data_IF_641316424008
#
_entry.id   IF_641316424008
#
_cell.length_a   1.000
_cell.length_b   1.000
_cell.length_c   1.000
_cell.angle_alpha   90.00
_cell.angle_beta   90.00
_cell.angle_gamma   90.00
#
_symmetry.space_group_name_H-M   'P 1'
#
loop_
_entity.id
_entity.type
_entity.pdbx_description
1 polymer ?
#
# COMPACT_ATOMS: atom_id res chain seq x y z
N UNK A 1 -15.85 -6.75 15.68
CA UNK A 1 -15.69 -7.39 14.42
C UNK A 1 -14.28 -7.48 13.64
N UNK A 2 -13.03 -8.25 14.36
CA UNK A 2 -12.14 -8.66 13.39
C UNK A 2 -12.10 -10.02 13.66
N UNK A 3 -12.84 -10.87 14.63
CA UNK A 3 -12.50 -12.20 13.97
C UNK A 3 -13.08 -12.58 12.81
N UNK A 4 -12.10 -13.18 11.99
CA UNK A 4 -12.23 -13.68 10.36
C UNK A 4 -11.21 -13.07 9.59
N UNK A 5 -10.57 -11.42 9.65
CA UNK A 5 -9.48 -10.96 9.13
C UNK A 5 -8.53 -12.19 8.17
N UNK A 6 -8.38 -12.26 6.95
CA UNK A 6 -7.44 -13.56 6.86
C UNK A 6 -6.04 -12.62 5.97
N UNK A 7 -6.21 -11.24 6.05
CA UNK A 7 -5.13 -10.39 5.09
C UNK A 7 -4.44 -9.34 5.96
N UNK A 8 -3.62 -9.07 5.72
CA UNK A 8 -3.04 -7.37 5.57
C UNK A 8 -2.24 -7.06 5.07
N UNK A 9 -2.69 -6.40 3.60
CA UNK A 9 -2.30 -6.29 2.29
C UNK A 9 -1.85 -4.67 2.64
N UNK A 10 -0.02 -4.66 2.76
CA UNK A 10 0.70 -3.37 2.75
C UNK A 10 1.49 -2.86 1.33
N UNK A 11 0.54 -1.61 1.03
CA UNK A 11 1.04 -1.23 -0.65
C UNK A 11 2.38 -0.25 -0.58
N UNK A 12 2.76 -0.18 -1.59
CA UNK A 12 3.99 0.32 -2.37
C UNK A 12 4.16 1.79 -1.82
N UNK A 13 5.06 2.11 -1.40
CA UNK A 13 5.21 3.47 -0.39
C UNK A 13 6.63 4.26 -1.17
N UNK A 14 7.39 3.70 -2.12
CA UNK A 14 8.55 4.23 -2.78
C UNK A 14 9.61 3.25 -1.83
N UNK A 15 11.40 3.34 -2.42
CA UNK A 15 12.21 2.76 -1.97
C UNK A 15 13.49 3.71 -2.85
N UNK A 16 14.70 2.99 -2.12
CA UNK A 16 15.95 3.35 -3.12
C UNK A 16 16.77 1.66 -3.16
N UNK A 17 16.41 1.08 -4.14
CA UNK A 17 17.12 -0.19 -3.51
C UNK A 17 19.10 0.31 -3.60
N UNK A 18 19.66 -0.36 -2.56
CA UNK A 18 21.06 -0.05 -2.56
C UNK A 18 21.33 -1.75 -1.24
N UNK A 19 21.98 -2.28 -2.17
CA UNK A 19 22.51 -3.90 -1.48
C UNK A 19 23.29 -3.74 -0.43
N UNK A 20 24.24 -2.31 -0.11
CA UNK A 20 25.30 -2.20 0.53
C UNK A 20 24.97 -1.50 1.63
N UNK A 21 23.40 -1.44 1.72
CA UNK A 21 22.91 -0.75 2.98
C UNK A 21 21.36 -1.47 3.42
N UNK A 22 21.53 -1.30 5.26
CA UNK A 22 19.92 -1.94 5.43
C UNK A 22 19.09 -1.81 5.02
N UNK A 23 18.02 -3.15 4.70
CA UNK A 23 16.86 -3.25 4.23
C UNK A 23 16.20 -1.65 4.84
N UNK A 24 15.81 -1.15 6.04
CA UNK A 24 14.97 -0.02 6.53
C UNK A 24 15.65 0.54 6.07
N UNK A 25 17.21 1.77 5.85
CA UNK A 25 17.53 2.52 5.28
C UNK A 25 17.00 2.36 3.40
N UNK A 26 16.56 1.32 3.19
CA UNK A 26 16.17 1.17 1.38
C UNK A 26 15.03 2.11 1.38
N UNK A 27 14.12 2.03 2.94
CA UNK A 27 12.82 1.98 2.72
C UNK A 27 12.46 3.76 2.91
N UNK A 28 11.50 4.06 1.84
CA UNK A 28 11.45 5.90 1.93
C UNK A 28 10.39 5.54 3.38
N UNK A 29 10.04 7.16 4.10
CA UNK A 29 9.60 7.30 5.54
C UNK A 29 8.23 7.04 5.35
N UNK A 30 7.92 6.87 4.02
CA UNK A 30 6.28 6.45 3.62
C UNK A 30 5.94 4.75 4.27
N UNK A 31 7.04 4.46 2.84
CA UNK A 31 7.19 2.80 2.82
C UNK A 31 7.59 2.46 4.44
N UNK A 32 8.21 2.69 4.98
CA UNK A 32 8.99 1.80 6.28
C UNK A 32 7.35 2.48 7.33
N UNK A 33 6.85 3.54 7.38
CA UNK A 33 5.68 3.96 8.51
C UNK A 33 4.67 3.07 7.88
N UNK A 34 4.41 2.13 6.64
CA UNK A 34 3.27 1.58 6.22
C UNK A 34 3.91 -0.18 6.80
N UNK A 35 4.78 -0.25 6.62
CA UNK A 35 5.48 -1.79 7.25
C UNK A 35 5.60 -1.89 8.99
N UNK A 36 5.42 -0.72 9.50
CA UNK A 36 5.25 -0.66 11.25
C UNK A 36 3.76 -0.98 11.46
N UNK A 37 2.71 -0.63 10.24
CA UNK A 37 1.68 -1.03 10.53
C UNK A 37 0.85 -1.80 10.64
N UNK A 38 1.21 -2.58 9.57
CA UNK A 38 0.93 -3.76 8.67
C UNK A 38 2.06 -4.61 9.94
N UNK A 39 2.98 -4.85 10.49
CA UNK A 39 3.71 -5.48 11.72
C UNK A 39 2.90 -6.10 13.14
N UNK A 40 2.32 -3.91 13.34
CA UNK A 40 1.55 -3.69 14.22
C UNK A 40 0.24 -4.91 14.47
N UNK A 41 -0.42 -5.39 13.11
CA UNK A 41 -1.52 -5.51 12.69
C UNK A 41 -1.36 -7.05 12.76
N UNK A 42 -0.30 -7.25 12.39
CA UNK A 42 -0.28 -9.02 11.97
C UNK A 42 0.15 -9.11 13.70
N UNK A 43 0.81 -8.33 14.49
CA UNK A 43 0.98 -8.90 16.25
C UNK A 43 -0.93 -9.01 16.78
N UNK A 44 -1.54 -8.33 16.47
CA UNK A 44 -3.01 -8.21 16.77
C UNK A 44 -3.48 -9.45 16.35
N UNK A 45 -3.30 -10.27 15.03
CA UNK A 45 -3.98 -10.64 14.03
C UNK A 45 -2.64 -11.84 13.69
N UNK A 46 -2.62 -12.91 15.15
CA UNK A 46 -1.35 -13.30 14.62
C UNK A 46 -1.54 -14.80 13.39
N UNK A 47 -2.90 -14.94 12.74
CA UNK A 47 -3.50 -15.90 11.85
C UNK A 47 -3.41 -15.06 10.86
N UNK A 48 -3.39 -14.12 10.67
CA UNK A 48 -3.65 -13.30 8.99
C UNK A 48 -1.94 -13.23 8.38
N UNK A 49 -2.03 -13.15 6.98
CA UNK A 49 -0.89 -13.05 6.06
C UNK A 49 -0.42 -11.68 6.31
N UNK A 50 0.60 -11.61 6.59
CA UNK A 50 1.04 -10.43 5.72
C UNK A 50 2.05 -10.06 4.32
N UNK A 51 1.04 -9.55 3.52
CA UNK A 51 1.22 -9.15 2.19
C UNK A 51 1.59 -7.91 1.71
N UNK A 52 3.13 -8.33 1.17
CA UNK A 52 4.20 -7.12 0.77
C UNK A 52 3.49 -6.63 -0.28
N UNK A 53 3.87 -5.72 -1.22
CA UNK A 53 3.45 -5.10 -2.51
C UNK A 53 4.20 -3.68 -3.16
N UNK A 54 4.85 -4.12 -4.37
CA UNK A 54 5.47 -3.39 -4.89
C UNK A 54 6.50 -3.71 -5.49
N UNK A 55 6.99 -3.33 -6.78
CA UNK A 55 7.69 -3.51 -7.86
C UNK A 55 9.40 -2.70 -7.48
N UNK A 56 10.30 -3.05 -8.34
CA UNK A 56 11.47 -3.09 -7.66
C UNK A 56 11.73 -1.61 -9.27
N UNK A 57 12.38 -0.61 -8.60
CA UNK A 57 12.72 0.35 -9.17
C UNK A 57 14.24 0.68 -9.79
N UNK A 58 14.90 -0.43 -10.01
CA UNK A 58 16.46 -0.51 -10.28
C UNK A 58 16.60 -2.20 -10.78
N UNK A 59 16.38 -2.79 -12.12
CA UNK A 59 16.48 -3.68 -12.32
C UNK A 59 17.80 -4.58 -12.40
N UNK A 60 17.55 -5.91 -11.72
CA UNK A 60 18.89 -6.60 -11.38
C UNK A 60 18.53 -6.43 -9.52
N UNK A 61 17.91 -5.31 -8.73
CA UNK A 61 17.47 -5.31 -7.48
C UNK A 61 16.41 -5.92 -6.75
N UNK A 62 16.20 -6.56 -5.48
CA UNK A 62 14.91 -6.55 -4.87
C UNK A 62 14.37 -5.41 -5.02
N UNK A 63 12.85 -6.22 -5.11
CA UNK A 63 11.50 -5.26 -5.19
C UNK A 63 11.47 -4.60 -3.85
N UNK A 64 10.36 -3.43 -4.00
CA UNK A 64 10.21 -2.68 -2.64
C UNK A 64 9.28 -4.04 -1.68
N UNK A 65 8.85 -4.78 -2.52
CA UNK A 65 7.74 -5.86 -1.53
C UNK A 65 8.73 -6.89 -1.00
N UNK A 66 10.08 -7.24 -1.30
CA UNK A 66 10.99 -7.93 -0.80
C UNK A 66 11.31 -7.22 0.69
N UNK A 67 12.40 -5.83 0.18
CA UNK A 67 12.81 -4.78 1.04
C UNK A 67 11.64 -4.89 2.02
N UNK A 68 10.45 -4.85 2.05
CA UNK A 68 9.10 -4.17 2.94
C UNK A 68 9.32 -6.01 3.51
N UNK A 69 9.11 -7.38 2.98
CA UNK A 69 9.10 -7.88 3.81
C UNK A 69 10.13 -8.50 4.84
N UNK A 70 11.58 -8.42 4.31
CA UNK A 70 12.61 -8.44 5.55
C UNK A 70 12.89 -7.33 6.39
N UNK A 71 12.07 -6.23 6.25
CA UNK A 71 12.28 -5.59 7.52
C UNK A 71 11.14 -5.82 8.36
N UNK A 72 9.88 -6.32 7.98
CA UNK A 72 8.75 -7.10 8.69
C UNK A 72 9.64 -8.32 9.60
N UNK A 73 10.41 -9.14 8.96
CA UNK A 73 11.02 -10.09 9.70
C UNK A 73 12.51 -9.73 10.35
N UNK A 74 12.87 -8.26 10.37
CA UNK A 74 13.95 -8.19 11.27
C UNK A 74 13.01 -7.75 12.60
N UNK A 75 11.55 -7.15 12.31
CA UNK A 75 10.81 -6.67 13.32
C UNK A 75 10.10 -8.15 13.73
N UNK A 76 10.52 -9.32 13.93
CA UNK A 76 9.93 -10.40 14.17
C UNK A 76 8.60 -10.86 13.67
N UNK A 77 8.23 -10.71 12.64
CA UNK A 77 7.50 -11.81 11.99
C UNK A 77 7.97 -12.76 11.10
N UNK A 78 7.08 -13.76 11.56
CA UNK A 78 7.52 -15.12 10.73
C UNK A 78 7.56 -15.22 9.58
N UNK A 79 8.65 -15.56 8.61
CA UNK A 79 8.64 -15.43 7.02
C UNK A 79 7.85 -16.24 6.17
N UNK A 80 7.05 -17.57 7.11
CA UNK A 80 5.70 -18.31 6.84
C UNK A 80 4.18 -17.64 6.63
N UNK A 81 3.99 -16.60 7.41
CA UNK A 81 3.29 -15.54 7.33
C UNK A 81 2.71 -13.79 6.61
N UNK A 82 4.81 -13.84 6.01
CA UNK A 82 4.76 -13.40 5.25
C UNK A 82 4.34 -13.23 3.51
N UNK A 83 4.01 -12.77 2.47
CA UNK A 83 4.02 -13.30 1.48
C UNK A 83 4.09 -11.94 0.65
N UNK A 84 4.54 -12.12 -0.97
CA UNK A 84 5.41 -11.00 -1.73
C UNK A 84 4.75 -10.76 -2.42
N UNK A 85 4.35 -9.80 -3.31
CA UNK A 85 3.51 -9.09 -4.78
C UNK A 85 4.66 -8.20 -5.39
N UNK A 86 5.41 -8.62 -6.05
CA UNK A 86 6.64 -7.64 -6.77
C UNK A 86 6.30 -6.82 -8.24
N UNK A 87 5.41 -7.74 -9.12
CA UNK A 87 4.87 -6.66 -10.26
C UNK A 87 4.48 -5.45 -10.02
N UNK A 88 3.73 -5.26 -9.15
CA UNK A 88 2.89 -3.92 -9.25
C UNK A 88 3.78 -2.42 -9.01
N UNK A 89 3.65 -1.32 -10.06
CA UNK A 89 4.31 0.01 -9.86
C UNK A 89 3.06 1.01 -8.68
N UNK A 90 1.57 0.87 -9.33
CA UNK A 90 1.03 1.48 -8.71
C UNK A 90 -0.43 0.66 -8.40
N UNK A 91 -1.40 1.63 -7.50
CA UNK A 91 -2.20 0.92 -6.54
C UNK A 91 -3.37 0.38 -7.62
N UNK A 92 -3.67 0.36 -8.80
CA UNK A 92 -4.84 -0.39 -9.62
C UNK A 92 -3.95 -1.59 -9.97
N UNK A 93 -2.55 -1.64 -10.31
CA UNK A 93 -2.33 -3.05 -10.47
C UNK A 93 -1.65 -3.82 -8.87
N UNK A 94 -1.74 -2.94 -8.34
CA UNK A 94 -1.81 -3.75 -6.73
C UNK A 94 -2.90 -4.30 -5.94
N UNK A 95 -3.90 -4.09 -6.59
CA UNK A 95 -5.31 -4.43 -6.21
C UNK A 95 -5.35 -5.52 -7.36
N UNK A 96 -5.39 -5.60 -8.64
CA UNK A 96 -5.24 -6.43 -9.24
C UNK A 96 -4.44 -7.91 -9.02
N UNK A 97 -3.14 -7.76 -9.32
CA UNK A 97 -1.88 -8.85 -8.41
C UNK A 97 -2.84 -9.32 -7.21
N UNK A 98 -3.20 -8.51 -6.23
CA UNK A 98 -4.05 -9.50 -4.86
C UNK A 98 -5.10 -10.02 -5.43
N UNK A 99 -5.43 -10.05 -6.36
CA UNK A 99 -6.63 -10.52 -6.94
C UNK A 99 -6.47 -12.15 -7.09
N UNK A 100 -5.66 -11.83 -7.97
CA UNK A 100 -5.07 -12.99 -9.17
C UNK A 100 -4.26 -13.91 -7.99
N UNK A 101 -3.51 -13.33 -6.94
CA UNK A 101 -2.88 -14.65 -5.82
C UNK A 101 -3.36 -14.89 -5.07
N UNK A 102 -4.21 -14.50 -4.57
CA UNK A 102 -5.31 -14.99 -3.39
C UNK A 102 -6.40 -15.09 -3.15
N UNK A 103 -6.95 -14.46 -4.36
CA UNK A 103 -8.62 -15.40 -4.85
C UNK A 103 -9.66 -15.40 -3.49
N UNK A 104 -9.45 -14.31 -2.44
CA UNK A 104 -10.56 -14.27 -1.04
C UNK A 104 -11.31 -13.11 -1.30
N UNK A 105 -12.34 -13.52 -2.32
CA UNK A 105 -13.35 -11.93 -2.20
C UNK A 105 -14.26 -12.26 -1.50
N UNK A 106 -14.35 -12.74 0.03
CA UNK A 106 -15.38 -12.86 0.83
C UNK A 106 -15.06 -12.55 2.24
N UNK A 107 -13.32 -12.69 2.87
CA UNK A 107 -13.16 -11.84 4.09
C UNK A 107 -12.52 -10.68 3.70
N UNK A 108 -12.63 -10.09 5.10
CA UNK A 108 -12.18 -8.77 5.40
C UNK A 108 -11.07 -8.65 5.26
N UNK A 109 -10.02 -7.52 4.69
CA UNK A 109 -8.60 -7.61 4.80
C UNK A 109 -8.18 -6.53 4.97
N UNK A 110 -7.01 -6.15 5.69
CA UNK A 110 -6.54 -4.91 6.21
C UNK A 110 -5.84 -4.38 5.15
N UNK A 111 -6.18 -2.89 4.87
CA UNK A 111 -5.34 -2.04 3.87
C UNK A 111 -4.80 -1.03 4.63
N UNK A 112 -3.75 -1.09 4.02
CA UNK A 112 -2.12 -0.39 5.18
C UNK A 112 -1.33 0.67 3.87
N UNK A 113 -1.68 1.65 3.73
CA UNK A 113 -1.16 2.86 3.30
C UNK A 113 -1.33 4.06 3.81
N UNK A 114 -0.46 5.07 3.63
CA UNK A 114 -0.63 6.10 3.92
C UNK A 114 -1.60 7.00 4.10
N UNK A 115 -2.28 7.71 5.24
CA UNK A 115 -3.61 8.61 5.56
C UNK A 115 -4.33 8.96 3.91
N UNK A 116 -3.39 9.70 3.29
CA UNK A 116 -3.62 10.56 2.53
C UNK A 116 -4.01 9.91 1.28
N UNK A 117 -3.41 8.75 0.73
CA UNK A 117 -3.70 8.36 -0.05
C UNK A 117 -4.95 6.90 0.07
N UNK A 118 -5.13 7.19 1.16
CA UNK A 118 -6.37 5.79 1.63
C UNK A 118 -7.44 6.11 0.88
N UNK A 119 -8.11 7.16 0.56
CA UNK A 119 -9.59 7.46 -0.24
C UNK A 119 -9.24 7.31 -1.38
N UNK A 120 -8.39 7.16 -1.97
CA UNK A 120 -7.90 6.99 -3.24
C UNK A 120 -8.27 4.93 -3.37
N UNK A 121 -6.77 4.54 -2.84
CA UNK A 121 -6.91 3.03 -2.87
C UNK A 121 -8.30 2.66 -2.05
N UNK A 122 -8.95 2.96 -1.51
CA UNK A 122 -10.59 2.71 -1.29
C UNK A 122 -11.67 2.29 -2.21
N UNK A 123 -11.09 3.49 -3.05
CA UNK A 123 -12.12 3.63 -4.06
C UNK A 123 -11.89 2.42 -4.84
N UNK A 124 -10.66 2.38 -5.33
CA UNK A 124 -10.01 1.15 -6.39
C UNK A 124 -10.36 -0.17 -5.95
N UNK A 125 -9.84 -0.23 -4.82
CA UNK A 125 -10.62 -1.27 -4.11
C UNK A 125 -11.82 -1.49 -4.10
N UNK A 126 -12.93 -0.90 -3.63
CA UNK A 126 -13.91 -0.95 -3.61
C UNK A 126 -14.72 -1.83 -4.61
N UNK A 127 -14.20 -0.86 -5.88
CA UNK A 127 -14.78 -0.89 -7.13
C UNK A 127 -13.97 -2.91 -7.76
N UNK A 128 -13.49 -3.23 -7.30
CA UNK A 128 -12.87 -4.66 -7.49
C UNK A 128 -13.60 -5.23 -6.74
N UNK A 129 -14.34 -4.92 -5.69
CA UNK A 129 -15.28 -5.79 -5.26
C UNK A 129 -14.44 -6.50 -4.15
N UNK A 130 -13.65 -5.42 -3.52
CA UNK A 130 -12.67 -5.88 -2.14
C UNK A 130 -14.04 -5.77 -0.70
N UNK A 131 -13.75 -6.06 0.10
CA UNK A 131 -14.51 -6.20 1.59
C UNK A 131 -12.84 -5.44 2.46
N UNK A 132 -12.84 -4.25 2.82
CA UNK A 132 -11.31 -3.60 2.96
C UNK A 132 -11.85 -2.87 4.10
N UNK A 133 -11.01 -2.88 5.32
CA UNK A 133 -10.73 -2.70 6.80
C UNK A 133 -9.78 -1.85 5.93
N UNK A 134 -10.06 -0.27 6.10
CA UNK A 134 -9.03 0.94 6.40
C UNK A 134 -8.38 0.67 7.34
N UNK A 135 -6.83 0.90 7.23
CA UNK A 135 -5.64 0.96 7.97
C UNK A 135 -4.36 2.06 7.56
N UNK A 136 -5.06 3.36 7.75
CA UNK A 136 -4.53 4.37 7.63
C UNK A 136 -2.83 4.64 8.05
N UNK A 137 -1.70 4.41 7.57
CA UNK A 137 -0.14 4.92 8.31
C UNK A 137 0.09 6.08 7.76
N UNK A 138 0.92 6.68 8.58
CA UNK A 138 1.70 8.27 8.26
C UNK A 138 0.46 8.79 8.24
N UNK A 139 0.26 9.82 9.28
CA UNK A 139 -0.64 11.02 9.34
C UNK A 139 0.36 12.16 9.55
N UNK A 140 0.30 12.98 8.18
CA UNK A 140 1.14 14.24 7.96
C UNK A 140 1.00 15.50 8.88
N UNK A 141 -0.09 15.60 9.09
CA UNK A 141 -0.89 16.59 10.70
C UNK A 141 -2.25 16.14 11.05
N UNK A 142 -1.59 16.17 12.50
CA UNK A 142 -2.80 15.73 13.71
C UNK A 142 -2.67 17.21 14.37
N UNK A 143 -4.53 16.88 14.85
CA UNK A 143 -4.59 17.98 15.92
C UNK A 143 -3.44 19.26 15.84
N UNK A 144 -3.90 20.02 14.62
CA UNK A 144 -3.52 21.21 14.10
C UNK A 144 -3.93 22.37 15.22
N UNK A 145 -2.99 23.12 15.98
CA UNK A 145 -3.38 24.23 16.25
C UNK A 145 -2.29 25.15 16.22
N UNK A 146 -2.53 25.79 15.13
CA UNK A 146 -1.53 27.12 14.37
C UNK A 146 -1.38 28.29 15.57
N UNK A 147 -0.61 28.73 16.05
CA UNK A 147 -0.34 29.92 16.56
C UNK A 147 0.43 31.10 16.11
N UNK A 148 0.74 32.08 16.02
CA UNK A 148 1.34 33.44 15.14
C UNK A 148 2.48 33.20 14.66
N UNK A 149 3.35 32.29 15.51
CA UNK A 149 5.01 31.59 15.09
C UNK A 149 4.86 30.89 14.10
N UNK A 150 3.84 29.84 13.90
CA UNK A 150 3.88 28.66 12.76
C UNK A 150 3.02 30.08 11.45
N UNK A 151 2.24 30.39 11.21
CA UNK A 151 1.52 31.17 10.25
C UNK A 151 2.99 32.35 10.06
N UNK A 152 3.76 32.89 10.14
CA UNK A 152 4.73 33.59 9.55
C UNK A 152 6.03 32.83 9.41
N UNK A 153 6.27 31.64 9.79
CA UNK A 153 7.34 30.76 9.17
C UNK A 153 7.24 30.41 8.18
N UNK A 154 7.98 30.30 7.12
CA UNK A 154 7.89 29.85 6.09
C UNK A 154 8.10 27.91 6.23
N UNK A 155 7.33 26.85 5.70
CA UNK A 155 7.52 25.59 5.85
C UNK A 155 7.21 25.19 3.96
N UNK A 156 8.79 24.94 3.81
CA UNK A 156 8.73 24.14 2.65
C UNK A 156 8.04 23.05 2.32
N UNK A 157 7.57 22.29 3.95
CA UNK A 157 7.04 20.91 3.11
C UNK A 157 5.28 20.89 2.96
N UNK A 158 5.09 22.57 3.31
CA UNK A 158 3.50 22.28 2.67
C UNK A 158 3.20 22.39 1.25
N UNK A 159 4.53 22.38 0.64
CA UNK A 159 4.51 22.55 -1.01
C UNK A 159 4.32 21.78 -1.19
N UNK A 160 5.29 20.58 -0.63
CA UNK A 160 5.68 18.92 -0.78
C UNK A 160 4.15 18.60 -0.44
N UNK A 161 3.29 18.54 0.74
CA UNK A 161 2.22 17.63 0.52
C UNK A 161 1.38 18.01 -0.25
N UNK A 162 1.19 19.60 -0.21
CA UNK A 162 -0.06 20.07 -1.43
C UNK A 162 0.26 19.55 -2.61
N UNK A 163 1.85 19.02 -3.46
CA UNK A 163 1.47 18.27 -4.60
C UNK A 163 1.19 16.75 -4.37
N UNK A 164 1.39 16.34 -3.17
CA UNK A 164 1.05 14.77 -3.19
C UNK A 164 -0.53 14.99 -3.09
N UNK A 165 -1.32 15.74 -2.31
CA UNK A 165 -2.37 16.32 -2.28
C UNK A 165 -3.39 15.83 -3.90
N UNK A 166 -2.66 17.01 -4.79
CA UNK A 166 -2.81 17.40 -5.96
C UNK A 166 -3.05 16.25 -6.98
N UNK A 167 -1.54 15.38 -6.84
CA UNK A 167 -1.55 13.89 -7.25
C UNK A 167 -2.54 13.00 -6.77
N UNK A 168 -3.00 13.08 -5.70
CA UNK A 168 -4.18 12.31 -4.93
C UNK A 168 -5.63 12.48 -5.48
N UNK A 169 -5.77 14.39 -5.76
CA UNK A 169 -7.08 14.66 -6.25
C UNK A 169 -7.15 14.19 -7.92
N UNK A 170 -5.93 14.48 -8.77
CA UNK A 170 -5.79 13.67 -10.04
C UNK A 170 -5.72 12.51 -10.52
N UNK A 171 -5.42 11.54 -9.47
CA UNK A 171 -5.27 9.98 -9.44
C UNK A 171 -6.82 9.68 -9.39
N UNK A 172 -7.37 10.00 -8.15
CA UNK A 172 -8.85 9.50 -7.92
C UNK A 172 -9.67 10.21 -9.14
N UNK A 173 -9.68 11.27 -9.83
CA UNK A 173 -10.72 11.31 -10.65
C UNK A 173 -10.17 11.06 -11.94
N UNK A 174 -9.24 10.58 -12.41
CA UNK A 174 -8.58 10.05 -13.33
C UNK A 174 -9.08 8.70 -13.52
N UNK A 175 -9.00 7.70 -12.22
CA UNK A 175 -9.72 6.50 -12.01
C UNK A 175 -11.52 6.56 -12.47
N UNK A 176 -11.89 7.61 -11.93
CA UNK A 176 -13.41 7.93 -11.72
C UNK A 176 -13.59 8.05 -13.50
N UNK A 177 -13.15 8.79 -14.17
CA UNK A 177 -13.35 8.94 -15.46
C UNK A 177 -13.21 7.60 -16.11
N UNK A 178 -12.29 6.72 -16.17
CA UNK A 178 -11.89 5.41 -16.82
C UNK A 178 -12.87 4.40 -16.62
N UNK A 179 -13.65 4.56 -15.63
CA UNK A 179 -14.79 3.94 -15.14
C UNK A 179 -16.23 4.82 -15.96
N UNK A 180 -16.10 5.74 -15.58
CA UNK A 180 -17.44 6.25 -16.90
C UNK A 180 -17.14 6.43 -17.99
N UNK A 181 -15.74 5.82 -18.79
CA UNK A 181 -15.93 6.14 -20.27
C UNK A 181 -15.52 4.80 -20.55
N UNK A 182 -16.22 3.52 -19.76
CA UNK A 182 -15.99 1.92 -19.93
C UNK A 182 -14.55 1.64 -20.28
N UNK A 183 -13.42 2.43 -19.90
CA UNK A 183 -12.13 1.64 -20.07
C UNK A 183 -12.18 0.49 -19.23
N UNK A 184 -12.06 -0.47 -20.33
CA UNK A 184 -11.40 -1.92 -19.78
C UNK A 184 -10.09 -2.29 -19.45
N UNK A 185 -10.29 -1.38 -18.41
CA UNK A 185 -8.45 -2.17 -17.61
C UNK A 185 -9.46 -3.40 -16.99
N UNK A 186 -11.17 -3.59 -16.60
CA UNK A 186 -11.75 -4.39 -16.12
C UNK A 186 -11.38 -5.85 -16.66
N UNK A 187 -11.19 -5.73 -18.11
CA UNK A 187 -11.11 -7.38 -18.77
C UNK A 187 -10.51 -8.29 -17.98
N UNK A 188 -11.47 -9.28 -17.06
CA UNK A 188 -10.82 -10.62 -16.99
C UNK A 188 -10.16 -11.37 -17.95
N UNK A 189 -10.11 -11.05 -18.96
CA UNK A 189 -8.63 -11.83 -20.31
C UNK A 189 -7.65 -12.10 -19.69
N UNK A 190 -7.57 -13.32 -19.04
CA UNK A 190 -7.04 -14.68 -18.94
C UNK A 190 -7.36 -15.22 -17.41
N UNK A 191 -8.57 -15.83 -17.53
CA UNK A 191 -9.16 -17.01 -16.70
C UNK A 191 -8.76 -18.31 -17.02
N UNK A 192 -8.84 -18.33 -18.43
CA UNK A 192 -8.13 -19.71 -19.31
C UNK A 192 -6.78 -19.69 -19.60
N UNK A 193 -5.45 -20.39 -18.61
CA UNK A 193 -4.56 -20.86 -19.25
C UNK A 193 -3.90 -21.15 -18.08
N UNK A 194 -4.23 -22.24 -17.39
CA UNK A 194 -3.41 -23.11 -17.10
C UNK A 194 -4.06 -24.26 -15.74
N UNK A 195 -5.37 -25.21 -16.37
CA UNK A 195 -4.78 -26.24 -16.02
C UNK A 195 -4.83 -27.26 -17.14
N UNK A 196 -3.22 -27.43 -16.37
CA UNK A 196 -2.71 -28.42 -17.23
C UNK A 196 -2.10 -29.38 -15.49
#
# INVERSE_FOLDING_TARGET
MTDGVSHILVLGGGHTPNTEILFEQQLSNTALRRVLEGVRLANIHPNSLLIMSGQSLKLGHPSQAEIQAEVAITMGVKKEFIKIISEPYNTEKEAIFYKMNFAIHKKPIFLVTKALHLKRALFIFSKLGYNIIPSPSYFVYQNFNPHLGWFLAPDFNLILHFGEYLKEIVGYNVFRCKIAIGFKSFSSTKLDVQKN
#
